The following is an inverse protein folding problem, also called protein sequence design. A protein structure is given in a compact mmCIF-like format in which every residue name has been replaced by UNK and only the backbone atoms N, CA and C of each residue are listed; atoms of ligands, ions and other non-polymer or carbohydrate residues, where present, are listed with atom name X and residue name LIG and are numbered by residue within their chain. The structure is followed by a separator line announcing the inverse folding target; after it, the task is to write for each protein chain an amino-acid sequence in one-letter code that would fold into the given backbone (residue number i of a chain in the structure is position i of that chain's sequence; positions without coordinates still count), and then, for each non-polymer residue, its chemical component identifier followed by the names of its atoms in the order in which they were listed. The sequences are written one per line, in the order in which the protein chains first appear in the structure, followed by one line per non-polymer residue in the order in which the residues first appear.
data_IF_160839709605
#
_entry.id   IF_160839709605
#
_cell.length_a   1.000
_cell.length_b   1.000
_cell.length_c   1.000
_cell.angle_alpha   90.00
_cell.angle_beta   90.00
_cell.angle_gamma   90.00
#
_symmetry.space_group_name_H-M   'P 1'
#
loop_
_entity.id
_entity.type
_entity.pdbx_description
1 polymer ?
#
# COMPACT_ATOMS: atom_id res chain seq x y z
N UNK A 1 4.79 -5.96 -14.36
CA UNK A 1 5.50 -5.37 -13.21
C UNK A 1 5.28 -6.39 -11.90
N UNK A 2 5.92 -5.99 -10.99
CA UNK A 2 5.75 -6.34 -9.53
C UNK A 2 5.56 -4.95 -8.43
N UNK A 3 4.96 -5.32 -7.65
CA UNK A 3 4.94 -4.44 -6.67
C UNK A 3 4.82 -4.91 -5.45
N UNK A 4 4.93 -4.35 -4.27
CA UNK A 4 5.17 -4.66 -2.66
C UNK A 4 4.29 -3.32 -1.74
N UNK A 5 3.50 -4.11 -1.12
CA UNK A 5 3.51 -3.51 0.09
C UNK A 5 4.14 -2.45 0.78
N UNK A 6 3.79 -0.77 1.21
CA UNK A 6 4.99 -0.13 1.60
C UNK A 6 4.59 -0.77 3.77
N UNK A 7 4.74 -1.14 4.25
CA UNK A 7 4.52 -1.07 5.85
C UNK A 7 4.70 -0.05 6.87
N UNK A 8 3.71 0.06 7.95
CA UNK A 8 4.41 1.02 8.54
C UNK A 8 5.20 0.80 9.62
N UNK A 9 6.33 1.74 9.31
CA UNK A 9 7.63 1.64 10.73
C UNK A 9 7.04 0.91 12.18
N UNK A 10 5.82 1.07 12.49
CA UNK A 10 5.83 0.52 13.80
C UNK A 10 4.48 -0.07 13.46
N UNK A 11 4.26 -0.93 12.60
CA UNK A 11 3.40 -2.62 13.00
C UNK A 11 3.60 -2.58 11.24
N UNK A 12 4.48 -3.74 11.00
CA UNK A 12 4.62 -4.43 9.67
C UNK A 12 3.64 -4.87 8.98
N UNK A 13 2.27 -5.20 9.69
CA UNK A 13 1.28 -6.10 9.52
C UNK A 13 0.43 -4.69 8.67
N UNK A 14 0.15 -3.64 9.17
CA UNK A 14 -0.34 -2.39 8.56
C UNK A 14 0.60 -1.63 7.23
N UNK A 15 -0.25 -1.74 6.28
CA UNK A 15 0.25 -1.40 5.23
C UNK A 15 -0.39 0.08 5.10
N UNK A 16 0.55 0.76 4.70
CA UNK A 16 0.25 2.24 4.18
C UNK A 16 0.39 2.95 3.30
N UNK A 17 0.95 1.66 2.06
CA UNK A 17 0.95 2.33 0.34
C UNK A 17 1.54 0.94 0.01
N UNK A 18 1.93 1.20 -1.19
CA UNK A 18 2.45 0.04 -2.32
C UNK A 18 3.80 0.73 -3.24
N UNK A 19 4.82 0.14 -3.36
CA UNK A 19 5.66 0.55 -4.27
C UNK A 19 6.04 -0.26 -5.20
N UNK A 20 6.25 -0.19 -6.68
CA UNK A 20 6.71 -0.84 -7.53
C UNK A 20 7.91 -1.14 -7.47
N UNK A 21 8.69 -2.29 -8.18
CA UNK A 21 10.06 -2.22 -8.87
C UNK A 21 10.65 -0.92 -9.57
N UNK A 22 9.83 -0.13 -10.23
CA UNK A 22 10.17 0.89 -11.36
C UNK A 22 10.12 2.01 -10.00
N UNK A 23 10.06 2.39 -9.02
CA UNK A 23 10.05 3.16 -8.09
C UNK A 23 8.62 3.94 -7.81
N UNK A 24 7.34 3.97 -8.72
CA UNK A 24 6.04 4.45 -8.60
C UNK A 24 5.64 3.53 -7.14
N UNK A 25 5.47 5.03 -6.36
CA UNK A 25 5.01 4.33 -4.58
C UNK A 25 2.93 5.30 -5.01
N UNK A 26 2.60 4.87 -3.97
CA UNK A 26 1.27 5.27 -3.77
C UNK A 26 1.04 5.15 -2.20
N UNK A 27 0.23 6.32 -1.70
CA UNK A 27 0.11 6.17 -0.34
C UNK A 27 -1.57 5.68 0.00
N UNK A 28 -2.16 5.53 1.34
CA UNK A 28 -3.01 6.07 1.62
C UNK A 28 -3.27 7.30 2.22
N UNK A 29 -3.70 8.24 1.98
CA UNK A 29 -3.58 9.36 2.35
C UNK A 29 -4.60 9.28 4.34
N UNK A 30 -5.77 8.64 3.55
CA UNK A 30 -6.34 8.61 5.09
C UNK A 30 -5.68 8.13 5.98
N UNK A 31 -4.71 7.20 5.84
CA UNK A 31 -3.69 6.23 7.15
C UNK A 31 -2.68 7.55 7.58
N UNK A 32 -1.94 7.99 6.13
CA UNK A 32 -0.97 9.02 6.73
C UNK A 32 -1.90 10.16 7.58
N UNK A 33 -2.97 10.73 7.15
CA UNK A 33 -3.14 12.06 8.18
C UNK A 33 -3.56 11.38 9.38
N UNK A 34 -4.21 10.32 9.02
CA UNK A 34 -4.58 9.70 11.02
C UNK A 34 -3.62 9.50 12.26
N UNK A 35 -2.50 9.00 11.35
CA UNK A 35 -1.19 8.26 12.11
C UNK A 35 -0.32 9.49 12.60
N UNK A 36 -0.37 10.89 11.70
CA UNK A 36 0.47 12.08 11.57
C UNK A 36 2.02 11.50 10.89
N UNK A 37 2.12 10.93 10.15
CA UNK A 37 2.94 10.70 9.41
C UNK A 37 3.39 11.10 8.16
N UNK A 38 4.59 11.87 8.04
CA UNK A 38 5.54 12.40 7.25
C UNK A 38 6.07 11.51 6.00
N UNK A 39 5.58 11.63 4.82
CA UNK A 39 6.19 10.73 3.35
C UNK A 39 8.03 10.82 3.75
N UNK A 40 8.32 10.99 4.59
CA UNK A 40 9.97 11.39 4.62
C UNK A 40 10.45 9.98 5.77
N UNK A 41 9.04 10.10 6.79
CA UNK A 41 9.31 9.53 7.43
C UNK A 41 8.85 7.59 7.42
N UNK A 42 8.76 7.82 5.96
CA UNK A 42 8.34 6.51 5.19
C UNK A 42 9.05 5.79 4.17
N UNK A 43 10.31 6.50 3.92
CA UNK A 43 11.30 6.46 3.02
C UNK A 43 11.46 5.51 2.75
N UNK A 44 12.57 4.85 4.44
CA UNK A 44 12.88 3.51 4.65
C UNK A 44 12.16 2.58 4.33
N UNK A 45 11.09 2.49 4.69
CA UNK A 45 9.61 1.44 4.52
C UNK A 45 9.56 1.60 2.98
N UNK A 46 9.74 1.96 2.10
CA UNK A 46 9.56 2.75 0.56
C UNK A 46 10.38 1.88 0.00
N UNK A 47 11.71 2.17 0.27
CA UNK A 47 12.54 2.04 -0.46
C UNK A 47 13.07 0.51 0.11
N UNK A 48 12.89 -0.23 1.09
CA UNK A 48 12.69 -1.76 1.73
C UNK A 48 11.56 -3.18 0.53
N UNK A 49 10.69 -1.74 0.28
CA UNK A 49 9.71 -2.43 -0.07
C UNK A 49 10.07 -2.59 -1.73
N UNK A 50 10.28 -1.48 -2.01
CA UNK A 50 11.31 -1.68 -3.87
C UNK A 50 12.14 -2.48 -4.03
N UNK A 51 13.35 -2.44 -3.31
CA UNK A 51 14.20 -3.39 -3.35
C UNK A 51 13.46 -4.92 -3.14
N UNK A 52 12.36 -5.69 -2.46
CA UNK A 52 12.32 -6.11 -2.07
C UNK A 52 11.24 -6.85 -3.48
N UNK A 53 10.32 -5.66 -4.17
CA UNK A 53 9.70 -5.57 -5.32
C UNK A 53 11.04 -6.35 -6.86
N UNK A 54 12.16 -5.36 -6.67
CA UNK A 54 13.54 -5.53 -7.37
C UNK A 54 13.83 -6.97 -7.43
N UNK A 55 14.10 -7.51 -6.36
CA UNK A 55 14.44 -9.11 -6.00
C UNK A 55 13.64 -10.04 -6.54
N UNK A 56 11.81 -9.56 -6.33
CA UNK A 56 11.00 -10.53 -6.82
C UNK A 56 10.60 -9.96 -8.34
N UNK A 57 10.93 -9.24 -8.59
CA UNK A 57 11.36 -9.31 -10.58
C UNK A 57 12.15 -9.85 -10.84
N UNK A 58 13.31 -9.66 -10.70
CA UNK A 58 14.22 -10.20 -10.73
C UNK A 58 14.58 -11.67 -10.91
N UNK A 59 13.78 -12.42 -9.50
CA UNK A 59 13.58 -13.93 -9.58
C UNK A 59 12.08 -14.67 -10.41
N UNK A 60 11.19 -13.65 -10.57
CA UNK A 60 10.08 -13.84 -12.27
C UNK A 60 11.04 -13.78 -13.12
N UNK A 61 11.53 -12.83 -13.48
CA UNK A 61 12.40 -12.57 -15.01
C UNK A 61 13.24 -13.64 -15.16
N UNK A 62 13.86 -14.32 -14.14
CA UNK A 62 15.27 -15.07 -14.43
C UNK A 62 15.98 -14.92 -16.29
N UNK A 63 16.52 -14.01 -16.21
CA UNK A 63 17.14 -13.54 -17.67
C UNK A 63 15.88 -12.79 -18.10
N UNK A 64 14.81 -13.06 -18.24
CA UNK A 64 13.73 -12.96 -19.47
C UNK A 64 13.44 -11.44 -19.42
N UNK A 65 12.84 -11.22 -21.08
CA UNK A 65 12.13 -10.22 -20.69
C UNK A 65 10.87 -10.12 -20.47
N UNK A 66 10.61 -8.76 -19.29
CA UNK A 66 9.27 -9.01 -18.59
C UNK A 66 8.13 -9.15 -20.24
N UNK A 67 6.75 -9.27 -19.88
CA UNK A 67 5.89 -9.84 -21.10
C UNK A 67 5.45 -8.23 -20.82
N UNK A 68 4.85 -8.03 -22.17
CA UNK A 68 4.50 -6.57 -22.44
C UNK A 68 2.82 -6.85 -21.83
N UNK A 69 2.42 -5.80 -20.76
CA UNK A 69 1.36 -6.18 -19.93
C UNK A 69 0.17 -6.09 -22.02
N UNK A 70 -0.96 -6.77 -22.02
CA UNK A 70 -1.66 -6.28 -23.14
C UNK A 70 -2.66 -5.11 -23.07
N UNK A 71 -2.76 -4.05 -24.15
CA UNK A 71 -2.96 -3.20 -24.88
C UNK A 71 -3.91 -2.38 -24.12
N UNK A 72 -5.47 -3.46 -23.61
CA UNK A 72 -5.97 -2.74 -22.45
C UNK A 72 -5.47 -2.47 -21.54
N UNK A 73 -6.17 -1.17 -21.04
CA UNK A 73 -5.67 -0.60 -19.83
C UNK A 73 -5.99 -1.99 -18.40
N UNK A 74 -5.42 -2.53 -17.56
CA UNK A 74 -6.13 -2.98 -16.86
C UNK A 74 -6.73 -1.90 -15.76
N UNK A 75 -7.81 -2.08 -16.07
CA UNK A 75 -9.14 -1.26 -15.88
C UNK A 75 -8.91 -0.87 -14.27
N UNK A 76 -7.97 0.49 -14.03
CA UNK A 76 -7.64 1.45 -13.06
C UNK A 76 -8.19 0.61 -11.95
N UNK A 77 -7.44 -0.60 -11.31
CA UNK A 77 -8.38 -0.47 -9.87
C UNK A 77 -9.22 0.46 -9.07
N UNK A 78 -10.40 0.74 -9.65
CA UNK A 78 -11.10 2.04 -8.80
C UNK A 78 -11.76 0.92 -7.02
N UNK A 79 -10.29 0.80 -6.47
CA UNK A 79 -10.48 0.43 -4.95
C UNK A 79 -11.12 1.28 -4.54
N UNK A 80 -12.92 1.29 -4.82
CA UNK A 80 -13.83 1.77 -4.12
C UNK A 80 -13.73 1.29 -3.06
N UNK A 81 -13.08 1.96 -2.08
CA UNK A 81 -13.01 2.00 -0.27
C UNK A 81 -14.74 1.79 -0.03
N UNK A 82 -15.60 1.25 0.45
CA UNK A 82 -16.81 2.00 0.17
C UNK A 82 -16.75 2.01 1.80
N UNK A 83 -16.86 3.90 1.94
CA UNK A 83 -17.38 4.61 2.99
C UNK A 83 -18.32 3.59 3.84
N UNK A 84 -18.22 3.07 4.89
CA UNK A 84 -19.22 2.72 5.90
C UNK A 84 -18.45 3.89 6.73
N UNK A 85 -19.65 4.40 6.72
CA UNK A 85 -19.60 5.69 7.91
C UNK A 85 -19.87 4.78 9.30
N UNK A 86 -19.09 5.32 10.57
CA UNK A 86 -19.28 4.77 11.27
C UNK A 86 -20.85 5.25 12.10
N UNK A 87 -21.90 4.39 12.65
CA UNK A 87 -23.00 4.66 12.85
C UNK A 87 -22.47 5.36 14.38
N UNK A 88 -23.01 6.33 14.72
CA UNK A 88 -22.72 6.95 16.33
C UNK A 88 -23.57 6.28 17.13
N UNK A 89 -23.35 5.46 17.97
CA UNK A 89 -24.17 5.01 19.58
C UNK A 89 -23.22 4.54 20.70
N UNK A 90 -22.68 5.57 21.23
CA UNK A 90 -22.77 5.21 22.79
C UNK A 90 -23.36 5.96 23.48
N UNK A 91 -24.53 5.29 23.85
CA UNK A 91 -24.83 5.50 25.18
C UNK A 91 -24.48 4.70 26.17
N UNK A 92 -24.21 4.86 26.91
CA UNK A 92 -23.69 4.61 28.95
C UNK A 92 -25.04 4.92 28.95
N UNK A 93 -25.68 4.17 29.74
CA UNK A 93 -25.79 3.54 31.24
C UNK A 93 -26.85 2.70 31.81
N UNK A 94 -27.15 2.83 32.54
CA UNK A 94 -26.49 2.25 33.87
C UNK A 94 -26.90 0.40 34.54
N UNK A 95 -25.46 -0.05 35.75
CA UNK A 95 -26.46 -1.07 36.57
C UNK A 95 -27.72 -0.73 37.55
N UNK A 96 -28.51 -1.36 37.32
CA UNK A 96 -29.23 -2.35 38.65
C UNK A 96 -29.29 -3.54 38.79
#
# INVERSE_FOLDING_TARGET
MVAKKIALPSNPEHAVGAVTADGAAWYDDEVIRRLGLDEGALEPERERARRRAEEKRDAFLDGRTPPTPPARPVSRWRFRWRRRRPSPNSRRKPTT
#
